data_IF_928285295298
#
_entry.id   IF_928285295298
#
_cell.length_a   1.000
_cell.length_b   1.000
_cell.length_c   1.000
_cell.angle_alpha   90.00
_cell.angle_beta   90.00
_cell.angle_gamma   90.00
#
_symmetry.space_group_name_H-M   'P 1'
#
loop_
_entity.id
_entity.type
_entity.pdbx_description
1 polymer ?
#
# COMPACT_ATOMS: atom_id res chain seq x y z
N UNK A 1 -17.45 9.19 3.72
CA UNK A 1 -17.12 10.70 3.10
C UNK A 1 -17.47 10.51 1.79
N UNK A 2 -16.79 9.55 0.90
CA UNK A 2 -16.73 10.10 -0.57
C UNK A 2 -18.16 9.36 -1.42
N UNK A 3 -18.79 8.49 -0.50
CA UNK A 3 -19.92 8.06 -0.90
C UNK A 3 -20.84 9.24 -1.53
N UNK A 4 -21.20 9.82 -0.22
CA UNK A 4 -22.11 10.83 -0.48
C UNK A 4 -21.74 12.23 -1.05
N UNK A 5 -20.49 11.85 -1.51
CA UNK A 5 -19.73 13.12 -2.18
C UNK A 5 -20.25 12.71 -3.65
N UNK A 6 -19.99 11.07 -3.73
CA UNK A 6 -19.88 10.98 -5.70
C UNK A 6 -21.44 11.04 -5.68
N UNK A 7 -22.31 10.52 -4.45
CA UNK A 7 -23.96 10.60 -5.20
C UNK A 7 -24.66 11.81 -5.41
N UNK A 8 -24.06 12.64 -5.08
CA UNK A 8 -24.14 14.26 -5.01
C UNK A 8 -23.50 15.15 -6.15
N UNK A 9 -22.58 14.52 -6.51
CA UNK A 9 -22.02 14.83 -7.61
C UNK A 9 -20.67 16.41 -7.41
N UNK A 10 -20.36 15.74 -5.91
CA UNK A 10 -19.74 16.99 -5.31
C UNK A 10 -18.30 16.63 -6.13
N UNK A 11 -17.75 14.83 -6.18
CA UNK A 11 -16.52 14.78 -6.99
C UNK A 11 -17.06 13.22 -8.04
N UNK A 12 -16.15 13.15 -9.03
CA UNK A 12 -16.77 12.51 -10.20
C UNK A 12 -15.93 11.00 -9.96
N UNK A 13 -14.77 11.10 -9.26
CA UNK A 13 -14.20 9.62 -8.78
C UNK A 13 -13.32 9.77 -8.09
N UNK A 14 -13.41 8.23 -7.38
CA UNK A 14 -12.12 7.89 -6.21
C UNK A 14 -10.90 6.98 -6.72
N UNK A 15 -9.79 7.63 -6.28
CA UNK A 15 -8.98 6.85 -6.35
C UNK A 15 -8.54 5.78 -5.01
N UNK A 16 -8.55 4.97 -4.94
CA UNK A 16 -8.87 3.58 -4.47
C UNK A 16 -8.35 2.00 -4.41
N UNK A 17 -8.20 1.30 -3.39
CA UNK A 17 -8.40 -0.56 -3.47
C UNK A 17 -9.62 -0.68 -3.96
N UNK A 18 -9.87 -2.00 -5.02
CA UNK A 18 -11.08 -2.41 -5.27
C UNK A 18 -12.27 -2.70 -4.03
N UNK A 19 -11.32 -3.47 -2.71
CA UNK A 19 -12.31 -3.43 -1.72
C UNK A 19 -12.87 -2.51 -0.99
N UNK A 20 -12.60 -1.55 -1.41
CA UNK A 20 -13.32 -0.56 -0.84
C UNK A 20 -15.00 -0.24 -1.88
N UNK A 21 -15.32 -0.51 -3.13
CA UNK A 21 -16.59 -1.09 -3.80
C UNK A 21 -17.39 -1.61 -2.63
N UNK A 22 -17.02 -2.16 -1.53
CA UNK A 22 -17.68 -3.50 -0.86
C UNK A 22 -17.42 -2.34 0.68
N UNK A 23 -16.57 -1.94 1.07
CA UNK A 23 -16.52 -1.93 2.24
C UNK A 23 -16.97 -0.27 2.48
N UNK A 24 -17.07 0.80 1.53
CA UNK A 24 -17.42 2.18 1.46
C UNK A 24 -19.11 2.49 1.00
N UNK A 25 -19.38 1.22 0.32
CA UNK A 25 -20.77 0.78 -0.41
C UNK A 25 -20.80 1.79 -1.81
N UNK A 26 -19.40 1.65 -2.15
CA UNK A 26 -19.20 2.30 -3.60
C UNK A 26 -20.13 1.40 -4.38
N UNK A 27 -20.03 0.11 -4.92
CA UNK A 27 -20.29 -0.72 -5.24
C UNK A 27 -21.95 -0.02 -5.80
N UNK A 28 -22.79 -0.14 -5.10
CA UNK A 28 -24.32 0.81 -5.59
C UNK A 28 -24.13 2.14 -6.37
N UNK A 29 -22.99 2.56 -6.27
CA UNK A 29 -22.87 4.09 -6.84
C UNK A 29 -22.27 4.48 -8.35
N UNK A 30 -20.95 3.16 -8.37
CA UNK A 30 -20.08 3.16 -9.19
C UNK A 30 -19.85 2.25 -10.55
N UNK A 31 -20.41 2.95 -11.52
CA UNK A 31 -21.12 2.31 -12.74
C UNK A 31 -19.18 1.53 -13.52
N UNK A 32 -18.44 2.15 -13.50
CA UNK A 32 -16.50 2.28 -13.94
C UNK A 32 -15.66 2.07 -12.62
N UNK A 33 -14.78 1.29 -13.15
CA UNK A 33 -13.74 0.80 -12.71
C UNK A 33 -12.43 1.11 -13.81
N UNK A 34 -11.45 2.16 -13.91
CA UNK A 34 -10.65 2.23 -14.64
C UNK A 34 -9.04 1.45 -13.79
N UNK A 35 -8.54 0.54 -14.71
CA UNK A 35 -7.59 -0.06 -13.60
C UNK A 35 -6.55 0.08 -14.08
N UNK A 36 -5.66 0.83 -13.40
CA UNK A 36 -4.33 1.04 -14.04
C UNK A 36 -3.49 1.42 -12.43
N UNK A 37 -1.88 0.73 -12.25
CA UNK A 37 -1.24 0.66 -11.59
C UNK A 37 -0.81 2.17 -11.65
N UNK A 38 -1.86 2.89 -9.93
CA UNK A 38 -1.46 4.59 -9.69
C UNK A 38 -0.52 4.48 -8.44
N UNK A 39 0.04 3.94 -8.03
CA UNK A 39 1.03 3.54 -6.90
C UNK A 39 -0.06 3.38 -5.63
N UNK A 40 0.77 3.76 -4.58
CA UNK A 40 0.56 4.15 -3.32
C UNK A 40 0.12 5.31 -2.72
N UNK A 41 -1.29 5.51 -1.75
CA UNK A 41 -0.90 7.02 -1.59
C UNK A 41 -0.51 7.29 -0.02
N UNK A 42 0.42 5.85 0.34
CA UNK A 42 1.22 5.78 1.70
C UNK A 42 1.28 4.40 2.02
N UNK A 43 2.26 3.86 2.68
CA UNK A 43 2.05 2.55 3.31
C UNK A 43 1.03 2.21 4.20
N UNK A 44 0.14 0.88 4.17
CA UNK A 44 -0.50 1.00 5.31
C UNK A 44 0.27 0.02 6.34
N UNK A 45 -0.13 1.11 7.43
CA UNK A 45 0.17 1.07 8.56
C UNK A 45 -0.45 -0.34 9.25
N UNK A 46 -0.03 -2.08 9.45
CA UNK A 46 -0.80 -3.20 10.08
C UNK A 46 -0.50 -2.66 11.28
N UNK A 47 0.28 -2.08 11.64
CA UNK A 47 0.56 -1.84 13.64
C UNK A 47 0.93 -1.08 13.94
N UNK A 48 0.89 -0.36 14.51
CA UNK A 48 1.83 1.51 15.01
C UNK A 48 1.12 1.11 16.97
N UNK A 49 1.66 1.46 17.65
CA UNK A 49 1.54 1.61 19.04
C UNK A 49 2.26 2.77 19.74
N UNK A 50 1.57 2.91 21.24
CA UNK A 50 2.37 4.10 21.64
C UNK A 50 3.62 4.07 22.42
N UNK A 51 4.00 5.03 22.36
CA UNK A 51 5.94 4.36 22.72
C UNK A 51 5.89 3.86 24.50
N UNK A 52 5.10 4.87 25.60
CA UNK A 52 5.07 4.35 26.64
C UNK A 52 4.75 3.29 27.03
N UNK A 53 3.20 2.96 26.18
CA UNK A 53 2.85 1.38 26.46
C UNK A 53 3.87 0.30 25.60
N UNK A 54 4.41 0.55 24.82
CA UNK A 54 5.45 -0.48 24.28
C UNK A 54 6.40 -0.55 25.23
N UNK A 55 6.90 0.27 25.39
CA UNK A 55 8.14 0.47 26.98
C UNK A 55 7.87 -0.52 27.94
N UNK A 56 6.64 -0.21 28.55
CA UNK A 56 5.77 -0.75 29.62
C UNK A 56 5.54 -2.54 29.40
N UNK A 57 6.15 -2.82 28.17
CA UNK A 57 5.82 -4.19 27.82
C UNK A 57 7.08 -5.06 28.46
N UNK A 58 6.56 -6.67 28.89
CA UNK A 58 8.02 -6.98 28.84
C UNK A 58 8.59 -7.56 27.94
N UNK A 59 10.33 -7.63 27.63
CA UNK A 59 10.92 -8.51 26.93
C UNK A 59 10.31 -9.17 26.40
N UNK A 60 9.39 -10.25 26.79
CA UNK A 60 8.91 -11.26 26.11
C UNK A 60 7.54 -10.87 25.16
N UNK A 61 6.88 -9.67 25.60
CA UNK A 61 6.14 -9.32 24.78
C UNK A 61 6.29 -8.79 23.82
N UNK A 62 7.39 -7.71 23.98
CA UNK A 62 8.02 -7.11 22.66
C UNK A 62 8.52 -7.71 22.04
N UNK A 63 9.01 -8.70 22.21
CA UNK A 63 9.87 -9.98 21.22
C UNK A 63 8.34 -10.91 20.45
N UNK A 64 7.52 -11.02 21.32
CA UNK A 64 6.11 -11.85 20.94
C UNK A 64 5.78 -10.53 19.18
N UNK A 65 5.37 -9.54 19.87
CA UNK A 65 5.02 -8.64 18.71
C UNK A 65 5.90 -8.55 17.27
N UNK A 66 7.03 -8.12 17.56
CA UNK A 66 8.46 -8.48 16.37
C UNK A 66 8.40 -9.81 15.35
N UNK A 67 8.04 -11.05 16.54
CA UNK A 67 7.92 -12.31 16.07
C UNK A 67 6.98 -12.93 14.93
N UNK A 68 5.88 -11.93 15.26
CA UNK A 68 4.43 -11.63 14.37
C UNK A 68 4.26 -10.84 13.22
N UNK A 69 5.95 -10.03 13.41
CA UNK A 69 4.68 -8.33 12.84
C UNK A 69 5.08 -8.62 11.23
N UNK A 70 6.22 -10.02 10.78
CA UNK A 70 6.45 -10.33 9.47
C UNK A 70 4.94 -10.84 8.72
N UNK A 71 4.28 -11.74 9.28
CA UNK A 71 3.08 -12.59 9.13
C UNK A 71 1.87 -11.59 9.26
N UNK A 72 1.74 -10.46 9.93
CA UNK A 72 0.73 -9.55 10.07
C UNK A 72 0.67 -8.76 8.82
N UNK A 73 2.02 -8.42 8.44
CA UNK A 73 2.71 -7.98 7.07
C UNK A 73 1.76 -8.41 5.69
N UNK A 74 2.41 -9.64 5.78
CA UNK A 74 2.15 -10.80 4.73
C UNK A 74 0.46 -11.22 4.52
N UNK A 75 0.14 -11.35 5.96
CA UNK A 75 -1.35 -11.78 5.54
C UNK A 75 -2.53 -10.52 5.42
N UNK A 76 -1.78 -9.38 5.91
CA UNK A 76 -2.72 -8.22 5.46
C UNK A 76 -2.41 -7.73 4.11
N UNK A 77 -1.46 -7.94 3.43
CA UNK A 77 -1.20 -7.22 2.16
C UNK A 77 -1.58 -8.56 1.45
N UNK A 78 -1.47 -9.77 1.33
CA UNK A 78 -2.09 -11.02 0.37
C UNK A 78 -3.57 -10.65 0.81
N UNK A 79 -4.28 -11.43 1.75
CA UNK A 79 -5.41 -11.80 2.51
C UNK A 79 -6.06 -10.90 2.66
N UNK A 80 -6.02 -9.69 3.20
CA UNK A 80 -6.55 -9.08 3.30
C UNK A 80 -6.81 -7.79 2.30
N UNK A 81 -6.15 -7.85 1.15
CA UNK A 81 -6.49 -6.57 0.05
C UNK A 81 -5.80 -7.50 -1.23
N UNK A 82 -5.44 -8.29 -1.59
CA UNK A 82 -4.95 -8.91 -2.78
C UNK A 82 -6.16 -9.83 -2.90
N UNK A 83 -6.63 -10.96 -2.54
CA UNK A 83 -8.03 -11.95 -2.09
C UNK A 83 -9.02 -11.14 -2.19
N UNK A 84 -9.33 -10.08 -1.10
CA UNK A 84 -10.47 -9.03 -0.89
C UNK A 84 -10.50 -8.55 -2.64
N UNK A 85 -9.52 -7.66 -3.07
CA UNK A 85 -10.10 -6.65 -4.07
C UNK A 85 -10.38 -8.19 -4.96
N UNK A 86 -9.51 -9.31 -5.45
CA UNK A 86 -9.87 -10.52 -6.22
C UNK A 86 -11.82 -10.72 -6.07
N UNK A 87 -12.09 -10.79 -4.94
CA UNK A 87 -13.80 -11.24 -4.48
C UNK A 87 -14.29 -10.22 -4.96
N UNK A 88 -13.89 -8.65 -4.82
CA UNK A 88 -14.53 -7.92 -4.98
C UNK A 88 -14.84 -7.79 -6.20
N UNK A 89 -14.00 -7.61 -6.89
CA UNK A 89 -13.70 -7.67 -8.35
C UNK A 89 -15.08 -8.70 -8.91
N UNK A 90 -14.89 -9.86 -9.02
CA UNK A 90 -15.78 -10.66 -9.43
C UNK A 90 -17.27 -10.15 -8.75
N UNK A 91 -17.66 -9.79 -7.80
CA UNK A 91 -18.80 -9.27 -7.17
C UNK A 91 -19.55 -8.04 -8.32
N UNK A 92 -18.19 -6.96 -8.12
CA UNK A 92 -18.55 -5.85 -9.13
C UNK A 92 -19.23 -6.12 -10.64
N UNK A 93 -18.68 -6.94 -10.95
CA UNK A 93 -19.14 -7.54 -12.37
C UNK A 93 -20.45 -8.07 -12.43
N UNK A 94 -20.76 -8.67 -11.32
CA UNK A 94 -22.01 -9.59 -11.44
C UNK A 94 -23.23 -8.61 -11.38
N UNK A 95 -22.29 -7.37 -10.70
CA UNK A 95 -23.53 -6.09 -10.07
C UNK A 95 -23.40 -5.12 -11.66
N UNK A 96 -22.62 -5.51 -12.74
CA UNK A 96 -22.76 -4.69 -14.07
C UNK A 96 -21.90 -3.67 -13.82
N UNK A 97 -20.83 -3.28 -12.92
CA UNK A 97 -19.65 -2.75 -13.44
C UNK A 97 -18.69 -2.71 -14.30
N UNK A 98 -18.52 -2.00 -15.26
CA UNK A 98 -17.44 -2.32 -16.30
C UNK A 98 -16.19 -1.57 -15.78
N UNK A 99 -15.39 -2.80 -16.20
CA UNK A 99 -14.19 -2.50 -16.02
C UNK A 99 -13.23 -2.26 -17.02
N UNK A 100 -12.65 -1.12 -17.08
CA UNK A 100 -11.40 -0.41 -18.44
C UNK A 100 -10.32 -0.67 -17.98
N UNK A 101 -9.35 -0.67 -18.85
CA UNK A 101 -7.71 -0.70 -18.69
C UNK A 101 -7.65 0.69 -19.26
N UNK A 102 -6.60 1.52 -18.36
CA UNK A 102 -6.05 2.68 -18.83
C UNK A 102 -5.23 2.72 -20.02
N UNK A 103 -4.85 1.85 -20.77
CA UNK A 103 -4.52 2.05 -21.83
C UNK A 103 -2.96 2.96 -21.94
N UNK A 104 -2.78 3.21 -23.16
CA UNK A 104 -1.39 3.84 -23.19
C UNK A 104 -1.25 5.60 -23.16
N UNK A 105 -2.67 5.77 -23.03
CA UNK A 105 -2.65 7.35 -22.86
C UNK A 105 -3.00 7.46 -21.31
N UNK A 106 -3.55 6.66 -20.37
CA UNK A 106 -3.17 6.81 -18.87
C UNK A 106 -1.65 5.93 -18.48
N UNK A 107 -0.90 5.66 -19.37
CA UNK A 107 0.53 5.15 -19.12
C UNK A 107 1.25 6.29 -19.42
N UNK A 108 1.06 7.01 -20.42
CA UNK A 108 1.83 8.19 -20.76
C UNK A 108 1.83 9.18 -19.22
N UNK A 109 0.03 9.37 -19.29
CA UNK A 109 -0.02 10.45 -18.12
C UNK A 109 1.02 10.20 -16.97
N UNK A 110 0.72 9.03 -16.44
CA UNK A 110 1.39 8.24 -15.19
C UNK A 110 3.08 8.50 -15.51
N UNK A 111 3.73 8.16 -16.87
CA UNK A 111 5.33 8.63 -17.05
C UNK A 111 5.41 9.70 -16.40
N UNK A 112 4.51 10.95 -17.64
CA UNK A 112 5.13 12.19 -17.37
C UNK A 112 4.87 12.30 -15.64
N UNK A 113 4.09 11.89 -14.50
CA UNK A 113 4.45 12.31 -13.52
C UNK A 113 5.32 11.81 -12.56
N UNK A 114 5.77 10.43 -13.36
CA UNK A 114 7.11 9.96 -12.91
C UNK A 114 8.23 10.73 -12.90
N UNK A 115 8.25 11.11 -14.06
CA UNK A 115 9.21 12.22 -14.21
C UNK A 115 9.77 13.32 -13.69
N UNK A 116 8.34 13.98 -13.73
CA UNK A 116 8.23 14.97 -12.57
C UNK A 116 8.42 14.94 -11.21
N UNK A 117 8.14 14.12 -11.05
CA UNK A 117 7.56 13.75 -9.11
C UNK A 117 9.31 13.71 -8.41
N UNK A 118 9.95 13.10 -8.80
CA UNK A 118 11.40 14.00 -8.28
C UNK A 118 11.88 14.94 -7.61
N UNK A 119 11.33 15.68 -8.75
CA UNK A 119 12.05 17.50 -8.25
C UNK A 119 11.30 17.91 -7.45
N UNK A 120 9.98 17.57 -7.59
CA UNK A 120 8.36 18.01 -6.33
C UNK A 120 8.78 17.44 -5.68
N UNK A 121 9.18 16.44 -4.84
CA UNK A 121 9.27 15.67 -3.62
C UNK A 121 10.43 16.30 -3.27
N UNK A 122 12.02 16.68 -3.97
CA UNK A 122 12.91 17.44 -3.47
C UNK A 122 12.79 19.05 -3.08
N UNK A 123 11.83 19.48 -3.74
CA UNK A 123 11.72 21.09 -3.98
C UNK A 123 10.38 20.85 -2.24
N UNK A 124 9.61 20.48 -2.27
CA UNK A 124 8.77 20.08 -1.13
C UNK A 124 9.30 19.42 0.46
N UNK A 125 9.84 18.53 0.16
CA UNK A 125 10.43 18.06 1.54
C UNK A 125 12.13 19.66 1.79
N UNK A 126 12.65 19.42 1.12
CA UNK A 126 13.10 20.42 1.95
C UNK A 126 12.60 22.20 2.13
N UNK A 127 11.72 22.67 1.58
CA UNK A 127 11.09 23.11 1.88
C UNK A 127 10.80 23.35 3.39
N UNK A 128 10.02 22.23 3.96
CA UNK A 128 9.86 21.38 4.77
C UNK A 128 11.18 21.54 6.23
N UNK A 129 12.43 21.07 5.73
CA UNK A 129 13.60 21.15 6.21
C UNK A 129 13.89 20.08 6.02
N UNK A 130 13.63 18.76 5.33
CA UNK A 130 13.74 17.36 5.47
C UNK A 130 15.13 17.26 4.69
N UNK A 131 16.07 17.39 5.57
CA UNK A 131 17.66 16.64 5.13
C UNK A 131 18.09 15.50 4.27
N UNK A 132 19.18 15.60 2.95
CA UNK A 132 19.33 14.40 2.43
C UNK A 132 18.26 13.75 1.71
N UNK A 133 17.33 14.77 0.97
CA UNK A 133 16.09 14.13 0.48
C UNK A 133 16.58 13.21 -0.86
N UNK A 134 17.36 13.77 -1.63
CA UNK A 134 18.18 13.02 -3.01
C UNK A 134 18.79 11.26 -2.54
N UNK A 135 19.56 11.41 -1.52
CA UNK A 135 19.74 10.24 -1.24
C UNK A 135 19.21 9.26 -0.39
N UNK A 136 17.64 10.02 0.30
CA UNK A 136 16.26 8.84 0.58
C UNK A 136 15.61 8.67 -0.75
N UNK A 137 15.12 9.20 -1.93
CA UNK A 137 14.94 8.44 -3.09
C UNK A 137 15.90 8.13 -3.53
N UNK A 138 17.66 7.90 -3.76
CA UNK A 138 17.91 7.08 -4.37
C UNK A 138 17.87 5.68 -3.63
N UNK A 139 17.88 5.67 -1.87
CA UNK A 139 17.68 4.78 -1.48
C UNK A 139 16.46 4.05 -1.47
N UNK A 140 15.44 4.68 -1.59
CA UNK A 140 13.77 4.32 -1.70
C UNK A 140 13.72 3.27 -3.20
N UNK A 141 14.58 3.85 -4.54
CA UNK A 141 14.79 3.25 -5.43
C UNK A 141 15.39 1.72 -5.19
N UNK A 142 16.10 1.81 -5.00
CA UNK A 142 17.59 0.77 -4.95
C UNK A 142 16.51 -0.61 -3.79
N UNK A 143 15.54 -0.02 -3.09
CA UNK A 143 14.79 -0.86 -2.13
C UNK A 143 13.71 -1.08 -2.93
N UNK A 144 13.16 -0.47 -3.61
CA UNK A 144 11.78 -0.62 -4.53
C UNK A 144 12.81 -2.08 -5.04
N UNK A 145 13.51 -2.06 -6.49
CA UNK A 145 13.99 -2.86 -7.50
C UNK A 145 13.99 -4.26 -6.73
N UNK A 146 14.79 -4.14 -5.67
CA UNK A 146 15.07 -5.09 -4.53
C UNK A 146 14.01 -5.82 -4.20
N UNK A 147 12.86 -5.41 -3.58
CA UNK A 147 11.91 -5.66 -3.35
C UNK A 147 10.91 -6.50 -4.59
N UNK A 148 10.75 -5.60 -5.66
CA UNK A 148 9.90 -5.98 -6.74
C UNK A 148 10.34 -7.18 -7.38
N UNK A 149 12.12 -7.83 -7.58
CA UNK A 149 12.26 -9.08 -7.59
C UNK A 149 12.10 -10.05 -6.77
N UNK A 150 12.31 -9.92 -5.57
CA UNK A 150 11.58 -10.48 -4.38
C UNK A 150 10.08 -11.03 -4.66
N UNK A 151 9.36 -9.77 -4.86
CA UNK A 151 7.83 -9.89 -5.12
C UNK A 151 7.65 -10.92 -6.46
N UNK A 152 8.15 -10.99 -7.17
CA UNK A 152 8.12 -11.99 -8.41
C UNK A 152 8.98 -13.57 -8.02
N UNK A 153 9.48 -13.63 -6.89
CA UNK A 153 9.73 -15.20 -6.71
C UNK A 153 8.94 -15.50 -5.57
N UNK A 154 8.35 -14.93 -4.90
CA UNK A 154 7.33 -15.29 -3.81
C UNK A 154 5.74 -14.81 -3.95
N UNK A 155 5.58 -14.69 -5.16
CA UNK A 155 4.26 -14.29 -5.54
C UNK A 155 3.26 -13.69 -4.68
N UNK A 156 1.71 -14.97 -4.70
CA UNK A 156 0.80 -13.90 -3.83
C UNK A 156 1.26 -15.67 -2.16
N UNK A 157 2.12 -16.15 -2.20
CA UNK A 157 2.51 -17.48 -1.10
C UNK A 157 2.56 -16.40 0.57
N UNK A 158 1.96 -16.28 1.07
CA UNK A 158 2.14 -16.12 2.77
C UNK A 158 2.81 -16.25 3.12
N UNK A 159 3.61 -17.41 3.47
CA UNK A 159 4.56 -18.31 4.14
C UNK A 159 5.68 -17.72 3.28
N UNK A 160 6.02 -17.59 2.21
CA UNK A 160 7.22 -17.27 1.59
C UNK A 160 7.35 -15.82 1.68
N UNK A 161 6.67 -14.77 1.78
CA UNK A 161 5.92 -13.62 1.55
C UNK A 161 6.82 -13.06 3.34
N UNK A 162 6.03 -14.43 4.19
CA UNK A 162 6.32 -14.24 5.79
C UNK A 162 7.97 -13.57 5.95
N UNK A 163 8.53 -15.11 5.39
CA UNK A 163 10.05 -15.34 5.05
C UNK A 163 10.92 -14.37 4.54
N UNK A 164 10.39 -13.84 3.65
CA UNK A 164 10.98 -13.04 2.66
C UNK A 164 11.17 -11.73 3.77
N UNK A 165 9.94 -11.14 4.69
CA UNK A 165 10.24 -9.86 5.73
C UNK A 165 11.08 -10.51 6.70
N UNK A 166 10.86 -11.46 7.00
CA UNK A 166 12.09 -11.84 8.47
C UNK A 166 13.22 -11.99 7.99
N UNK A 167 13.82 -12.81 7.09
CA UNK A 167 15.16 -12.45 6.16
C UNK A 167 15.38 -10.75 6.14
N UNK A 168 15.01 -10.21 5.42
CA UNK A 168 15.13 -8.76 4.92
C UNK A 168 15.32 -8.30 6.02
N UNK A 169 14.03 -8.11 7.00
CA UNK A 169 13.60 -6.83 7.88
C UNK A 169 13.49 -7.05 8.93
N UNK A 170 12.37 -8.07 9.52
CA UNK A 170 12.34 -8.41 11.10
C UNK A 170 13.37 -9.17 11.87
N UNK A 171 13.69 -10.20 11.56
CA UNK A 171 14.82 -11.16 12.69
C UNK A 171 16.32 -10.24 12.76
N UNK A 172 16.27 -8.88 12.06
CA UNK A 172 17.54 -8.24 12.18
C UNK A 172 17.15 -7.15 13.58
N UNK A 173 15.99 -7.14 13.78
CA UNK A 173 14.96 -5.58 14.88
C UNK A 173 15.78 -6.72 15.88
N UNK A 174 16.25 -5.55 16.96
CA UNK A 174 16.33 -5.70 18.47
C UNK A 174 15.04 -4.88 19.15
N UNK A 175 14.35 -6.01 19.95
CA UNK A 175 12.86 -5.49 20.99
C UNK A 175 13.30 -4.36 21.59
N UNK A 176 14.72 -4.41 22.17
CA UNK A 176 15.25 -3.03 23.21
C UNK A 176 15.34 -2.24 22.40
N UNK A 177 16.06 -2.10 21.10
CA UNK A 177 16.35 -0.60 20.18
C UNK A 177 14.86 0.06 19.82
N UNK A 178 13.81 -0.35 19.65
CA UNK A 178 12.69 0.03 19.06
C UNK A 178 11.44 1.10 20.17
#
# INVERSE_FOLDING_TARGET
EATSALERGVVDCVMGSLAWLRNYGYMDITESVVEFPLGMAGPPLLMYMNRDVWQDLTPEQRKAHIDNAAELVAVGTITAQIDIDAEVRAAALDEGVTFHEGGADFAEIMQRRVDEQEAAIIEMASSVGVDNVEALLAKYTELLEKWAAISDEVGTDVAKFTEALNREVFSKLDPEDL
#
